data_IF_987956035856
#
_entry.id   IF_987956035856
#
_cell.length_a   1.000
_cell.length_b   1.000
_cell.length_c   1.000
_cell.angle_alpha   90.00
_cell.angle_beta   90.00
_cell.angle_gamma   90.00
#
_symmetry.space_group_name_H-M   'P 1'
#
loop_
_entity.id
_entity.type
_entity.pdbx_description
1 polymer ?
#
# COMPACT_ATOMS: atom_id res chain seq x y z
N UNK A 1 -2.53 25.06 -5.51
CA UNK A 1 -1.47 24.54 -6.74
C UNK A 1 -1.99 23.00 -6.80
N UNK A 2 -2.03 22.92 -7.98
CA UNK A 2 -2.34 21.72 -8.42
C UNK A 2 -1.07 21.31 -9.03
N UNK A 3 -0.72 19.93 -8.25
CA UNK A 3 0.74 19.65 -9.00
C UNK A 3 0.59 18.06 -9.87
N UNK A 4 1.08 18.18 -10.89
CA UNK A 4 1.15 16.77 -11.46
C UNK A 4 1.43 15.63 -10.72
N UNK A 5 3.05 15.90 -10.43
CA UNK A 5 3.57 14.87 -9.28
C UNK A 5 4.54 15.38 -8.62
N UNK A 6 5.38 14.42 -7.70
CA UNK A 6 6.20 14.70 -6.48
C UNK A 6 7.69 14.83 -7.50
N UNK A 7 7.52 14.15 -8.51
CA UNK A 7 8.74 14.44 -9.17
C UNK A 7 8.99 15.67 -10.13
N UNK A 8 7.75 16.00 -10.32
CA UNK A 8 7.72 17.69 -11.24
C UNK A 8 8.13 18.60 -10.20
N UNK A 9 7.39 18.59 -8.67
CA UNK A 9 7.77 19.68 -7.18
C UNK A 9 9.39 19.22 -7.08
N UNK A 10 9.71 18.00 -7.30
CA UNK A 10 11.49 17.73 -7.00
C UNK A 10 11.58 18.88 -8.13
N UNK A 11 11.72 18.53 -9.46
CA UNK A 11 12.66 19.50 -10.27
C UNK A 11 12.22 20.98 -10.39
N UNK A 12 11.07 21.39 -9.93
CA UNK A 12 10.75 22.54 -9.31
C UNK A 12 11.54 23.40 -8.69
N UNK A 13 11.49 22.71 -7.34
CA UNK A 13 12.47 22.80 -6.12
C UNK A 13 14.35 23.23 -6.54
N UNK A 14 14.57 21.99 -7.15
CA UNK A 14 16.04 22.01 -7.79
C UNK A 14 15.85 23.46 -9.05
N UNK A 15 15.29 23.13 -9.39
CA UNK A 15 15.54 24.38 -10.20
C UNK A 15 15.16 26.10 -9.91
N UNK A 16 14.88 25.66 -8.80
CA UNK A 16 14.46 26.98 -7.62
C UNK A 16 13.30 28.05 -8.10
N UNK A 17 12.42 27.18 -8.60
CA UNK A 17 11.30 27.95 -9.12
C UNK A 17 9.94 28.09 -8.85
N UNK A 18 10.29 26.83 -7.15
CA UNK A 18 9.42 26.49 -5.91
C UNK A 18 10.29 26.38 -4.96
N UNK A 19 10.12 26.99 -3.85
CA UNK A 19 10.59 27.03 -2.65
C UNK A 19 10.40 25.80 -1.67
N UNK A 20 10.94 25.23 -1.15
CA UNK A 20 10.56 24.20 -0.33
C UNK A 20 9.37 24.67 1.06
N UNK A 21 9.75 26.24 1.04
CA UNK A 21 8.73 27.08 2.47
C UNK A 21 7.18 27.05 1.58
N UNK A 22 7.31 27.34 -0.03
CA UNK A 22 6.41 27.77 -0.43
C UNK A 22 5.22 26.05 -0.63
N UNK A 23 5.71 25.46 -0.85
CA UNK A 23 5.44 23.77 -0.94
C UNK A 23 4.80 23.37 0.37
N UNK A 24 5.71 23.94 1.66
CA UNK A 24 5.42 23.13 3.12
C UNK A 24 4.07 24.28 3.30
N UNK A 25 3.85 25.31 3.11
CA UNK A 25 3.05 26.22 3.37
C UNK A 25 1.31 26.09 2.40
N UNK A 26 1.39 25.62 0.77
CA UNK A 26 0.54 25.07 0.39
C UNK A 26 0.07 23.74 0.80
N UNK A 27 0.53 22.75 1.68
CA UNK A 27 0.92 21.73 1.91
C UNK A 27 -0.31 21.48 3.54
N UNK A 28 0.07 22.43 4.14
CA UNK A 28 -0.04 23.03 5.34
C UNK A 28 -1.76 23.31 5.20
N UNK A 29 -1.81 23.98 4.28
CA UNK A 29 -2.94 24.89 4.02
C UNK A 29 -4.19 23.54 3.38
N UNK A 30 -3.83 22.97 2.46
CA UNK A 30 -4.53 21.78 2.01
C UNK A 30 -4.83 20.80 3.32
N UNK A 31 -4.08 20.36 4.19
CA UNK A 31 -4.58 19.88 5.46
C UNK A 31 -5.12 20.50 6.16
N UNK A 32 -4.83 21.60 6.29
CA UNK A 32 -6.36 22.45 6.99
C UNK A 32 -7.79 22.60 6.84
N UNK A 33 -7.87 22.37 5.11
CA UNK A 33 -8.68 22.60 4.80
C UNK A 33 -9.52 21.16 4.81
N UNK A 34 -9.06 19.95 4.36
CA UNK A 34 -9.25 18.90 4.23
C UNK A 34 -9.08 17.89 5.29
N UNK A 35 -8.14 17.95 6.03
CA UNK A 35 -8.23 16.91 6.95
C UNK A 35 -9.04 16.15 7.71
N UNK A 36 -9.73 17.64 8.47
CA UNK A 36 -10.39 17.39 9.22
C UNK A 36 -11.64 17.15 9.31
N UNK A 37 -12.32 16.17 7.63
CA UNK A 37 -13.21 15.85 7.17
C UNK A 37 -12.49 14.72 6.87
N UNK A 38 -11.49 14.11 6.44
CA UNK A 38 -10.96 12.86 5.99
C UNK A 38 -10.35 12.51 7.03
N UNK A 39 -9.64 12.62 7.64
CA UNK A 39 -9.04 12.07 8.64
C UNK A 39 -7.58 11.08 8.45
N UNK A 40 -7.04 12.01 7.43
CA UNK A 40 -5.75 10.84 6.74
C UNK A 40 -4.77 10.76 7.45
N UNK A 41 -3.84 12.27 7.78
CA UNK A 41 -2.84 12.68 8.83
C UNK A 41 -2.90 12.91 9.81
N UNK A 42 -1.90 12.17 11.20
CA UNK A 42 -2.86 11.84 12.16
C UNK A 42 -1.21 12.19 12.68
N UNK A 43 -1.14 12.53 14.13
CA UNK A 43 -0.25 12.75 15.33
C UNK A 43 1.08 14.11 14.30
N UNK A 44 0.05 15.20 13.84
CA UNK A 44 1.09 16.38 12.93
C UNK A 44 2.22 16.74 13.81
N UNK A 45 3.28 17.32 13.05
CA UNK A 45 4.15 18.63 14.23
C UNK A 45 3.69 19.70 14.09
N UNK A 46 4.36 20.67 14.90
CA UNK A 46 4.24 22.30 15.06
C UNK A 46 4.23 22.73 13.49
N UNK A 47 3.41 23.58 13.19
CA UNK A 47 3.61 24.45 11.77
C UNK A 47 4.82 25.05 11.15
N UNK A 48 4.81 25.64 12.75
CA UNK A 48 5.70 26.87 12.28
C UNK A 48 7.17 26.00 12.80
N UNK A 49 7.35 25.15 13.14
CA UNK A 49 8.90 24.10 12.92
C UNK A 49 8.71 23.38 12.04
N UNK A 50 7.67 23.32 11.17
CA UNK A 50 7.80 22.89 10.19
C UNK A 50 7.75 23.56 8.60
N UNK A 51 7.29 25.01 8.75
CA UNK A 51 7.98 25.76 7.94
C UNK A 51 9.35 26.56 8.08
N UNK A 52 10.15 26.43 9.51
CA UNK A 52 11.22 26.64 9.75
C UNK A 52 12.16 25.58 9.42
N UNK A 53 11.90 24.10 9.09
CA UNK A 53 12.45 23.09 8.60
C UNK A 53 12.67 23.58 7.41
N UNK A 54 11.41 23.67 6.46
CA UNK A 54 11.67 24.07 4.89
C UNK A 54 11.83 25.43 4.71
N UNK A 55 12.18 26.03 5.26
CA UNK A 55 13.16 27.31 5.30
C UNK A 55 14.52 27.20 4.96
N UNK A 56 15.16 26.04 6.23
CA UNK A 56 16.46 25.67 6.34
C UNK A 56 16.89 24.76 5.14
N UNK A 57 15.82 23.89 4.39
CA UNK A 57 15.79 23.27 3.39
C UNK A 57 16.38 24.77 2.36
N UNK A 58 15.74 25.22 1.90
CA UNK A 58 15.74 26.73 0.93
C UNK A 58 17.02 27.32 1.32
N UNK A 59 17.63 27.56 2.70
CA UNK A 59 18.93 28.05 2.50
C UNK A 59 19.90 27.07 2.18
N UNK A 60 19.62 25.68 2.30
CA UNK A 60 20.67 24.53 1.79
C UNK A 60 20.68 24.76 0.26
N UNK A 61 19.67 24.55 0.26
CA UNK A 61 20.06 24.61 -1.52
C UNK A 61 20.64 25.95 -2.01
N UNK A 62 20.33 27.12 -1.51
CA UNK A 62 21.03 28.18 -1.87
C UNK A 62 22.12 28.21 -1.90
N UNK A 63 22.86 27.57 -1.14
CA UNK A 63 24.25 27.33 -0.74
C UNK A 63 24.57 26.01 -1.48
N UNK A 64 24.30 25.57 -2.22
CA UNK A 64 24.38 24.75 -3.25
C UNK A 64 24.28 23.08 -2.39
N UNK A 65 23.90 22.91 -1.38
CA UNK A 65 23.39 21.35 -0.67
C UNK A 65 21.79 20.91 -1.09
N UNK A 66 22.36 20.06 -2.51
CA UNK A 66 20.76 19.36 -2.25
C UNK A 66 20.88 17.87 -1.65
N UNK A 67 20.32 17.53 -1.48
CA UNK A 67 19.95 16.15 -0.49
C UNK A 67 19.40 15.73 -1.76
N UNK A 68 18.69 15.56 -2.63
CA UNK A 68 18.01 14.52 -3.15
C UNK A 68 16.77 15.13 -4.03
N UNK A 69 16.25 14.04 -4.62
CA UNK A 69 15.05 14.64 -5.14
C UNK A 69 13.70 14.84 -4.13
N UNK A 70 14.06 13.75 -2.80
CA UNK A 70 12.59 14.43 -1.97
C UNK A 70 13.33 15.70 -0.93
N UNK A 71 13.97 16.46 -1.32
CA UNK A 71 14.67 17.98 -0.80
C UNK A 71 13.76 18.62 -0.56
N UNK A 72 13.34 18.97 0.90
CA UNK A 72 12.18 19.98 0.95
C UNK A 72 10.74 19.31 0.79
N UNK A 73 11.05 17.84 0.34
CA UNK A 73 9.10 17.54 0.18
C UNK A 73 8.70 17.22 1.33
N UNK A 74 7.15 17.49 1.80
CA UNK A 74 6.60 17.07 2.91
C UNK A 74 6.34 15.33 2.39
N UNK A 75 6.43 15.10 3.55
CA UNK A 75 5.77 13.56 3.93
C UNK A 75 5.49 12.91 5.23
N UNK A 76 3.89 12.58 5.04
CA UNK A 76 3.99 11.58 6.54
C UNK A 76 4.20 10.02 6.54
N UNK A 77 4.92 9.63 7.47
CA UNK A 77 5.27 8.28 7.24
C UNK A 77 4.23 7.50 8.42
N UNK A 78 3.79 5.86 7.41
CA UNK A 78 2.51 5.00 7.77
C UNK A 78 2.68 5.20 9.36
N UNK A 79 1.42 5.13 9.82
CA UNK A 79 1.81 5.23 11.88
C UNK A 79 2.09 3.48 12.35
N UNK A 80 2.79 2.79 11.57
CA UNK A 80 2.59 1.95 11.58
C UNK A 80 4.58 1.80 11.59
N UNK A 81 5.02 2.51 11.35
CA UNK A 81 6.76 2.11 11.04
C UNK A 81 7.49 3.78 12.02
N UNK A 82 8.30 3.39 12.87
CA UNK A 82 9.12 4.20 13.46
C UNK A 82 9.73 5.16 12.92
N UNK A 83 9.77 6.73 13.70
CA UNK A 83 10.26 7.72 13.19
C UNK A 83 10.86 8.89 14.16
N UNK A 84 12.10 8.58 14.29
CA UNK A 84 12.78 9.73 15.44
C UNK A 84 11.52 10.96 15.49
N UNK A 85 11.71 11.26 16.76
CA UNK A 85 10.75 12.52 16.77
C UNK A 85 9.09 12.72 16.64
N UNK A 86 8.49 11.65 16.01
CA UNK A 86 7.40 11.11 16.46
C UNK A 86 6.83 10.35 16.70
N UNK A 87 5.52 10.30 17.50
CA UNK A 87 4.56 8.89 18.51
C UNK A 87 4.78 8.33 17.46
N UNK A 88 4.67 6.92 17.19
CA UNK A 88 4.44 5.73 16.76
C UNK A 88 3.10 4.99 17.36
N UNK A 89 2.08 5.39 16.86
CA UNK A 89 1.16 4.98 18.19
C UNK A 89 0.41 3.15 17.58
N UNK A 90 0.82 2.93 16.59
CA UNK A 90 -0.13 1.93 15.53
C UNK A 90 -1.63 1.93 15.53
N UNK A 91 -2.10 3.35 15.75
CA UNK A 91 -3.37 3.24 15.85
C UNK A 91 -4.04 2.89 17.29
N UNK A 92 -2.83 2.06 18.20
CA UNK A 92 -3.42 1.65 19.46
C UNK A 92 -3.23 2.36 20.46
N UNK A 93 -4.28 2.97 21.28
CA UNK A 93 -4.30 3.13 22.91
C UNK A 93 -3.32 3.22 23.70
N UNK A 94 -2.87 1.40 23.82
CA UNK A 94 -1.62 1.47 24.41
C UNK A 94 -0.28 1.60 23.88
N UNK A 95 0.24 2.07 22.65
CA UNK A 95 0.93 2.84 22.19
C UNK A 95 0.96 4.36 22.19
N UNK A 96 -0.16 5.29 22.27
CA UNK A 96 -0.42 6.53 22.24
C UNK A 96 1.04 7.67 22.81
N UNK A 97 1.94 6.94 23.66
CA UNK A 97 2.89 7.38 23.95
C UNK A 97 4.42 6.93 23.37
N UNK A 98 4.33 6.14 22.60
CA UNK A 98 5.38 5.15 22.32
C UNK A 98 6.44 6.27 21.59
N UNK A 99 7.64 6.83 21.72
CA UNK A 99 8.21 7.75 21.21
C UNK A 99 9.54 6.94 20.31
N UNK A 100 9.90 6.67 19.32
CA UNK A 100 11.12 5.59 18.85
C UNK A 100 12.01 6.81 18.72
N UNK A 101 13.27 6.53 19.07
CA UNK A 101 14.52 7.32 19.17
C UNK A 101 15.01 6.93 17.84
N UNK A 102 14.31 6.28 16.68
CA UNK A 102 15.27 5.78 15.65
C UNK A 102 14.59 5.64 14.70
N UNK A 103 14.72 6.13 13.47
CA UNK A 103 13.96 5.47 12.20
C UNK A 103 13.86 4.18 11.74
N UNK A 104 12.78 4.07 10.83
CA UNK A 104 12.87 2.45 10.34
C UNK A 104 14.19 2.57 9.26
N UNK A 105 14.54 1.66 8.87
CA UNK A 105 15.55 1.87 7.79
C UNK A 105 15.12 2.62 6.77
N UNK A 106 13.89 2.13 5.71
CA UNK A 106 13.05 3.10 4.53
C UNK A 106 12.93 4.69 5.35
N UNK A 107 12.44 5.09 6.71
CA UNK A 107 12.29 6.42 6.60
C UNK A 107 13.26 7.02 6.99
N UNK A 108 14.36 6.48 7.34
CA UNK A 108 15.83 6.96 7.10
C UNK A 108 16.12 7.15 6.12
N UNK A 109 15.80 6.79 4.98
CA UNK A 109 16.34 6.42 3.82
C UNK A 109 15.83 8.00 3.21
N UNK A 110 14.32 7.66 3.45
CA UNK A 110 13.67 8.90 2.60
C UNK A 110 13.87 9.94 3.83
N UNK A 111 14.33 10.58 4.95
CA UNK A 111 14.89 11.39 5.60
C UNK A 111 15.95 11.63 4.62
N UNK A 112 17.14 10.70 4.83
CA UNK A 112 18.32 10.66 4.28
C UNK A 112 18.30 11.73 2.58
N UNK A 113 17.65 11.38 2.16
CA UNK A 113 16.64 11.96 0.44
C UNK A 113 16.21 13.45 0.80
N UNK A 114 15.80 13.78 1.66
CA UNK A 114 15.82 15.14 1.99
C UNK A 114 14.04 15.67 2.30
N UNK A 115 13.64 14.29 2.67
CA UNK A 115 12.02 14.60 2.94
C UNK A 115 11.94 15.46 4.68
N UNK A 116 11.18 15.98 4.64
CA UNK A 116 10.69 17.03 5.55
C UNK A 116 9.28 15.97 6.42
N UNK A 117 9.93 15.37 7.53
CA UNK A 117 8.24 14.35 7.95
C UNK A 117 7.22 15.73 8.49
N UNK A 118 6.36 15.40 8.15
CA UNK A 118 4.86 16.35 8.61
C UNK A 118 4.15 15.58 9.98
N UNK A 119 4.06 14.26 9.60
CA UNK A 119 3.01 13.52 10.51
C UNK A 119 3.62 12.22 10.72
N UNK A 120 2.01 11.49 10.63
CA UNK A 120 1.71 9.88 10.64
C UNK A 120 0.94 9.91 9.58
N UNK A 121 0.45 8.93 8.85
CA UNK A 121 -0.51 8.62 8.29
C UNK A 121 -1.43 7.44 8.52
N UNK A 122 -3.29 7.55 9.21
CA UNK A 122 -3.55 6.81 9.75
C UNK A 122 -3.93 5.84 9.03
N UNK A 123 -4.15 4.89 10.69
CA UNK A 123 -3.97 3.35 9.77
C UNK A 123 -5.30 2.36 11.08
N UNK A 124 -5.73 1.45 10.45
CA UNK A 124 -6.55 0.42 11.34
C UNK A 124 -5.22 0.19 12.27
N UNK A 125 -5.87 -0.45 14.09
CA UNK A 125 -5.27 -0.22 15.19
C UNK A 125 -4.41 -1.72 14.86
N UNK A 126 -2.80 -1.59 15.21
CA UNK A 126 -2.08 -2.50 14.58
C UNK A 126 -1.42 -2.77 13.01
N UNK A 127 -2.23 -1.89 11.97
CA UNK A 127 -2.27 -2.41 10.84
C UNK A 127 -3.20 -3.38 10.44
N UNK A 128 -4.15 -3.96 11.34
CA UNK A 128 -4.84 -5.52 11.05
C UNK A 128 -6.59 -5.05 10.48
N UNK A 129 -6.67 -5.45 9.54
CA UNK A 129 -8.09 -5.17 8.79
C UNK A 129 -7.68 -4.27 7.36
N UNK A 130 -8.54 -4.46 6.43
CA UNK A 130 -8.39 -3.26 5.49
C UNK A 130 -9.43 -2.24 5.51
N UNK A 131 -9.62 -1.80 6.55
CA UNK A 131 -10.09 -0.11 6.74
C UNK A 131 -9.62 0.08 7.40
N UNK A 132 -8.98 1.76 8.07
CA UNK A 132 -8.31 2.37 8.34
C UNK A 132 -9.40 3.07 9.35
N UNK A 133 -9.50 2.42 10.56
CA UNK A 133 -10.18 3.07 11.84
C UNK A 133 -9.54 2.49 12.90
N UNK A 134 -9.21 3.13 14.41
CA UNK A 134 -8.89 2.74 15.48
C UNK A 134 -9.56 3.38 16.20
N UNK A 135 -9.62 3.46 17.57
CA UNK A 135 -10.43 4.14 18.47
C UNK A 135 -9.25 5.60 18.85
N UNK A 136 -7.95 5.62 18.50
CA UNK A 136 -7.32 6.75 18.92
C UNK A 136 -7.56 7.63 18.06
N UNK A 137 -7.56 7.23 16.48
CA UNK A 137 -7.90 8.49 15.88
C UNK A 137 -9.24 8.54 15.32
N UNK A 138 -9.90 7.73 15.22
CA UNK A 138 -11.05 7.54 14.39
C UNK A 138 -10.55 6.86 12.84
N UNK A 139 -12.10 6.50 12.11
CA UNK A 139 -12.04 6.28 10.95
C UNK A 139 -11.02 7.42 10.05
N UNK A 140 -10.23 6.80 9.39
CA UNK A 140 -10.35 7.73 7.53
C UNK A 140 -11.07 7.69 6.77
N UNK A 141 -12.16 8.69 6.18
CA UNK A 141 -12.98 8.45 5.00
C UNK A 141 -12.57 8.40 3.94
N UNK A 142 -12.91 7.88 3.14
CA UNK A 142 -12.93 7.68 1.43
C UNK A 142 -12.72 9.23 0.73
N UNK A 143 -11.66 9.26 -0.28
CA UNK A 143 -11.19 10.58 -0.71
C UNK A 143 -12.59 11.25 -1.84
N UNK A 144 -13.28 9.66 -2.33
CA UNK A 144 -14.23 10.28 -3.04
C UNK A 144 -15.45 10.45 -2.46
N UNK A 145 -15.92 9.89 -1.45
CA UNK A 145 -17.34 10.04 -0.87
C UNK A 145 -16.85 9.54 0.68
N UNK A 146 -17.08 10.47 1.55
CA UNK A 146 -17.00 10.48 2.99
C UNK A 146 -18.29 9.58 3.44
N UNK A 147 -18.92 9.29 2.88
CA UNK A 147 -19.90 8.12 3.89
C UNK A 147 -19.14 6.51 3.42
N UNK A 148 -18.33 6.91 2.65
CA UNK A 148 -17.52 5.07 2.73
C UNK A 148 -16.43 4.95 3.14
N UNK A 149 -15.79 3.94 3.24
CA UNK A 149 -14.68 3.65 4.12
C UNK A 149 -13.37 3.97 2.78
N UNK A 150 -11.97 4.03 3.27
CA UNK A 150 -10.97 4.19 3.01
C UNK A 150 -9.43 2.92 2.22
N UNK A 151 -10.23 1.95 2.69
CA UNK A 151 -9.70 0.92 2.59
C UNK A 151 -8.47 0.60 3.92
N UNK A 152 -7.40 -0.29 3.54
CA UNK A 152 -6.56 -0.31 4.65
C UNK A 152 -6.10 -1.34 4.55
N UNK A 153 -4.34 -1.14 5.15
CA UNK A 153 -4.26 -0.55 6.12
C UNK A 153 -3.72 0.76 6.10
N UNK A 154 -3.16 0.91 5.11
CA UNK A 154 -2.92 2.63 4.31
C UNK A 154 -3.63 3.47 4.17
N UNK A 155 -5.10 3.04 4.29
CA UNK A 155 -6.04 4.36 4.07
C UNK A 155 -5.82 5.72 4.16
N UNK A 156 -4.77 6.25 5.11
CA UNK A 156 -4.60 7.27 5.86
C UNK A 156 -3.78 8.08 4.21
N UNK A 157 -2.49 7.35 3.86
CA UNK A 157 -1.79 7.46 3.02
C UNK A 157 -2.67 7.70 1.47
N UNK A 158 -3.24 6.46 1.33
CA UNK A 158 -4.15 6.85 0.01
C UNK A 158 -4.98 7.81 -0.49
N UNK A 159 -5.61 8.15 0.94
CA UNK A 159 -6.24 9.53 0.99
C UNK A 159 -5.87 10.94 0.71
N UNK A 160 -4.47 10.62 1.42
CA UNK A 160 -3.69 11.80 1.68
C UNK A 160 -2.99 12.50 0.22
N UNK A 161 -2.85 11.29 -0.59
CA UNK A 161 -2.40 11.19 -1.86
C UNK A 161 -3.56 11.34 -3.09
N UNK A 162 -4.96 11.37 -2.72
CA UNK A 162 -5.93 11.28 -3.77
C UNK A 162 -6.37 12.92 -3.50
N UNK A 163 -6.42 13.28 -2.79
CA UNK A 163 -6.39 14.90 -1.71
C UNK A 163 -5.50 16.00 -2.16
N UNK A 164 -4.33 15.60 -2.59
CA UNK A 164 -3.33 15.94 -2.46
C UNK A 164 -2.93 16.93 -1.33
N UNK A 165 -2.91 16.15 0.18
CA UNK A 165 -2.45 16.67 1.31
C UNK A 165 -0.75 16.31 1.16
N UNK A 166 -0.42 15.13 0.21
CA UNK A 166 1.28 14.47 0.42
C UNK A 166 1.33 14.73 -1.30
N UNK A 167 2.82 14.43 -2.01
CA UNK A 167 2.57 14.58 -2.82
C UNK A 167 3.29 12.94 -3.49
N UNK A 168 3.57 12.32 -2.32
CA UNK A 168 3.85 10.79 -2.50
C UNK A 168 3.75 10.31 -1.03
N UNK A 169 3.29 8.79 -0.82
CA UNK A 169 3.71 8.32 0.22
C UNK A 169 3.82 7.10 0.53
N UNK A 170 4.50 6.63 1.42
CA UNK A 170 4.63 5.25 2.04
C UNK A 170 3.43 4.54 2.47
N UNK A 171 3.45 3.02 2.86
CA UNK A 171 2.95 2.30 3.05
C UNK A 171 3.23 0.65 3.25
N UNK A 172 2.65 -0.17 3.93
CA UNK A 172 2.60 -1.37 4.10
C UNK A 172 1.87 -2.33 3.54
N UNK A 173 2.46 -3.80 3.35
CA UNK A 173 1.29 -4.73 2.72
C UNK A 173 1.44 -6.27 3.28
N UNK A 174 0.81 -6.55 4.03
CA UNK A 174 0.56 -8.07 4.40
C UNK A 174 -0.64 -8.64 3.61
N UNK A 175 -1.75 -8.05 3.64
CA UNK A 175 -3.09 -8.62 2.93
C UNK A 175 -3.62 -7.32 2.32
N UNK A 176 -2.58 -7.25 0.89
CA UNK A 176 -3.13 -5.90 0.37
C UNK A 176 -3.24 -4.61 0.56
N UNK A 177 -2.61 -4.23 1.99
CA UNK A 177 -2.52 -3.17 2.76
C UNK A 177 -1.82 -1.92 2.12
N UNK A 178 -1.22 -1.96 0.87
CA UNK A 178 -1.15 -0.88 -0.23
C UNK A 178 -1.80 -1.05 -1.64
N UNK A 179 -2.45 -2.08 -1.99
CA UNK A 179 -3.52 -2.52 -3.04
C UNK A 179 -4.52 -2.02 -2.61
N UNK A 180 -5.38 -2.16 -1.46
CA UNK A 180 -6.65 -2.58 -1.71
C UNK A 180 -6.98 -0.68 -1.19
N UNK A 181 -6.19 0.02 -0.33
CA UNK A 181 -6.68 1.65 -0.35
C UNK A 181 -6.41 2.11 -1.25
N UNK A 182 -5.12 1.85 -2.68
CA UNK A 182 -5.10 2.51 -3.58
C UNK A 182 -6.02 2.22 -4.29
N UNK A 183 -6.42 1.33 -4.71
CA UNK A 183 -7.88 0.69 -5.47
C UNK A 183 -9.28 1.89 -4.88
N UNK A 184 -9.26 1.66 -3.23
CA UNK A 184 -10.37 2.44 -3.12
C UNK A 184 -10.50 3.86 -3.12
N UNK A 185 -8.84 4.71 -3.48
CA UNK A 185 -8.95 5.92 -3.56
C UNK A 185 -8.55 6.66 -5.51
N UNK A 186 -8.33 5.37 -5.71
CA UNK A 186 -8.09 5.70 -7.33
C UNK A 186 -6.48 5.99 -7.43
N UNK A 187 -5.46 5.69 -6.68
CA UNK A 187 -3.89 5.99 -6.50
C UNK A 187 -3.71 4.31 -7.02
N UNK A 188 -2.13 4.53 -7.31
CA UNK A 188 -1.05 3.61 -7.60
C UNK A 188 -0.85 2.97 -5.83
N UNK A 189 -0.79 1.85 -5.88
CA UNK A 189 0.14 1.07 -4.60
C UNK A 189 0.82 -0.18 -5.14
N UNK A 190 2.18 -0.13 -4.87
CA UNK A 190 2.89 -1.05 -5.43
C UNK A 190 3.78 -1.92 -3.79
N UNK A 191 3.21 -2.90 -4.14
CA UNK A 191 3.58 -4.28 -3.11
C UNK A 191 5.08 -4.79 -3.60
N UNK A 192 6.35 -4.27 -3.51
CA UNK A 192 7.80 -4.58 -4.36
C UNK A 192 8.01 -6.02 -3.63
N UNK A 193 8.53 -6.52 -4.14
CA UNK A 193 9.57 -8.27 -4.58
C UNK A 193 9.63 -8.55 -2.53
N UNK A 194 9.49 -9.53 -2.48
CA UNK A 194 10.01 -9.74 -1.22
C UNK A 194 11.56 -9.26 -0.94
N UNK A 195 11.90 -8.66 0.47
CA UNK A 195 13.39 -8.16 0.58
C UNK A 195 13.48 -7.32 -0.68
N UNK A 196 13.11 -6.80 -1.35
CA UNK A 196 13.62 -5.66 -2.33
C UNK A 196 13.10 -3.99 -1.41
N UNK A 197 12.82 -3.80 -0.10
CA UNK A 197 12.86 -2.87 0.54
C UNK A 197 12.77 -3.72 1.52
N UNK A 198 14.25 -3.33 2.45
CA UNK A 198 14.66 -4.29 3.67
C UNK A 198 14.11 -3.91 5.11
N UNK A 199 13.60 -4.77 5.90
CA UNK A 199 12.94 -4.55 7.28
C UNK A 199 14.30 -5.38 8.03
N UNK A 200 14.15 -4.23 9.31
CA UNK A 200 15.48 -4.70 10.02
C UNK A 200 14.76 -5.28 11.74
N UNK A 201 13.72 -4.77 11.97
CA UNK A 201 12.33 -5.19 12.48
C UNK A 201 12.10 -6.70 12.59
N UNK A 202 12.16 -7.24 14.36
CA UNK A 202 11.10 -8.04 14.09
C UNK A 202 12.29 -9.71 13.95
N UNK A 203 11.58 -10.81 13.54
CA UNK A 203 12.26 -11.83 12.77
C UNK A 203 12.17 -11.13 10.84
N UNK A 204 13.86 -11.43 10.99
CA UNK A 204 14.63 -11.47 9.65
C UNK A 204 14.40 -12.52 8.70
N UNK A 205 14.26 -13.67 8.95
CA UNK A 205 14.31 -14.77 8.17
C UNK A 205 12.80 -15.25 7.96
N UNK A 206 11.73 -15.95 9.06
CA UNK A 206 11.03 -16.34 8.58
C UNK A 206 9.55 -15.41 8.64
N UNK A 207 9.60 -13.85 8.80
CA UNK A 207 8.92 -12.81 8.57
C UNK A 207 8.69 -12.05 7.52
N UNK A 208 7.97 -12.87 6.45
CA UNK A 208 8.18 -12.81 4.76
C UNK A 208 6.73 -12.47 4.55
N UNK A 209 5.92 -12.20 5.07
CA UNK A 209 4.18 -12.18 4.87
C UNK A 209 4.25 -10.33 4.67
N UNK A 210 4.63 -9.67 5.18
CA UNK A 210 4.70 -8.10 5.03
C UNK A 210 6.06 -7.27 4.14
N UNK A 211 5.61 -6.64 3.51
CA UNK A 211 6.34 -5.55 2.78
C UNK A 211 5.96 -4.24 2.43
N UNK A 212 7.26 -3.54 2.82
CA UNK A 212 7.03 -1.47 2.95
C UNK A 212 6.68 -1.30 1.48
N UNK A 213 6.36 -0.42 0.89
CA UNK A 213 6.24 -0.17 -0.02
C UNK A 213 5.52 1.65 -0.40
N UNK A 214 5.73 2.08 -1.67
CA UNK A 214 5.38 2.96 -2.36
C UNK A 214 3.88 3.17 -2.76
N UNK A 215 3.40 4.25 -2.32
CA UNK A 215 1.96 4.60 -3.01
C UNK A 215 2.27 6.45 -3.98
N UNK A 216 1.76 6.34 -4.71
CA UNK A 216 1.40 7.96 -5.42
C UNK A 216 0.28 8.02 -6.28
N UNK A 217 0.50 9.29 -6.91
CA UNK A 217 -1.13 9.24 -7.78
C UNK A 217 -0.63 8.78 -9.61
N UNK A 218 0.71 9.06 -9.53
CA UNK A 218 1.42 8.44 -11.01
C UNK A 218 2.46 7.31 -10.25
N UNK A 219 2.91 6.69 -11.48
CA UNK A 219 3.60 5.47 -11.57
C UNK A 219 5.40 5.90 -11.56
N UNK A 220 5.61 7.75 -11.97
CA UNK A 220 6.96 8.27 -12.00
C UNK A 220 7.23 8.08 -10.58
N UNK A 221 6.36 8.48 -9.61
CA UNK A 221 6.70 8.60 -8.30
C UNK A 221 6.66 7.74 -7.29
N UNK A 222 5.99 6.81 -7.48
CA UNK A 222 6.20 5.34 -7.12
C UNK A 222 7.57 4.79 -7.41
N UNK A 223 7.95 4.63 -8.32
CA UNK A 223 9.31 4.30 -9.06
C UNK A 223 10.17 4.51 -7.84
N UNK A 224 10.47 6.59 -8.37
CA UNK A 224 11.20 7.48 -7.40
C UNK A 224 11.23 7.06 -6.09
N UNK A 225 9.88 6.74 -5.06
CA UNK A 225 9.68 6.56 -3.88
C UNK A 225 10.25 5.11 -3.91
N UNK A 226 10.37 3.98 -4.70
CA UNK A 226 11.19 2.41 -4.28
C UNK A 226 12.29 2.56 -4.05
N UNK A 227 12.89 3.49 -5.17
CA UNK A 227 14.13 3.58 -5.50
C UNK A 227 15.10 4.26 -4.59
N UNK A 228 14.54 5.10 -3.83
CA UNK A 228 14.74 5.48 -2.50
C UNK A 228 14.94 4.39 -1.32
N UNK A 229 13.60 4.08 -0.87
CA UNK A 229 13.13 3.01 0.05
C UNK A 229 14.22 1.56 -0.19
N UNK A 230 14.23 1.38 -1.27
CA UNK A 230 14.91 -0.23 -1.95
C UNK A 230 16.81 -0.13 -1.61
N UNK A 231 17.01 -1.44 -2.12
CA UNK A 231 18.31 -1.33 -1.60
C UNK A 231 19.24 -2.06 -0.65
N UNK A 232 19.86 -3.04 -0.70
CA UNK A 232 20.88 -4.20 0.47
C UNK A 232 20.94 -3.79 1.69
N UNK A 233 20.90 -3.99 2.83
CA UNK A 233 21.47 -3.71 3.99
C UNK A 233 22.02 -4.88 4.94
N UNK A 234 22.76 -5.12 5.45
CA UNK A 234 23.36 -6.09 6.09
C UNK A 234 22.25 -6.70 7.45
N UNK A 235 21.91 -5.69 8.27
CA UNK A 235 20.79 -5.71 9.23
C UNK A 235 19.76 -6.79 8.46
N UNK A 236 19.56 -6.94 7.60
CA UNK A 236 18.28 -7.27 6.45
C UNK A 236 19.06 -8.81 5.53
N UNK A 237 19.19 -9.95 5.94
CA UNK A 237 20.42 -11.03 5.00
C UNK A 237 19.12 -11.26 4.01
N UNK A 238 18.11 -11.07 3.72
CA UNK A 238 17.29 -11.43 2.91
C UNK A 238 17.32 -10.52 1.98
N UNK A 239 17.92 -9.06 1.89
CA UNK A 239 17.82 -8.00 0.89
C UNK A 239 18.77 -8.35 -0.03
N UNK A 240 17.81 -7.94 -1.39
CA UNK A 240 17.96 -8.35 -2.72
C UNK A 240 19.45 -7.04 -3.12
N UNK A 241 20.63 -7.58 -3.39
CA UNK A 241 21.79 -7.00 -3.60
C UNK A 241 21.53 -6.02 -5.10
N UNK A 242 20.65 -6.78 -5.72
CA UNK A 242 20.73 -6.33 -6.84
C UNK A 242 19.89 -5.19 -6.82
N UNK A 243 20.72 -3.62 -7.92
CA UNK A 243 20.06 -2.47 -7.81
C UNK A 243 19.05 -1.84 -8.74
N UNK A 244 17.67 -1.49 -8.80
CA UNK A 244 16.46 -1.15 -9.39
C UNK A 244 17.36 -0.40 -10.76
N UNK A 245 18.59 0.35 -10.56
CA UNK A 245 19.13 1.56 -11.50
C UNK A 245 18.59 3.04 -11.05
N UNK A 246 18.30 3.86 -11.93
CA UNK A 246 18.24 5.02 -11.67
C UNK A 246 16.41 5.30 -12.31
N UNK A 247 15.88 6.37 -11.82
CA UNK A 247 14.25 6.36 -12.28
C UNK A 247 14.51 6.35 -13.97
N UNK A 248 15.91 7.05 -14.59
CA UNK A 248 15.76 7.26 -15.90
C UNK A 248 16.22 6.04 -16.82
N UNK A 249 16.45 5.01 -16.03
CA UNK A 249 16.60 3.30 -16.80
C UNK A 249 15.25 2.65 -16.93
N UNK A 250 14.14 3.32 -15.98
CA UNK A 250 12.89 3.15 -16.49
C UNK A 250 12.06 3.61 -17.62
N UNK A 251 11.67 2.23 -18.72
CA UNK A 251 11.23 3.35 -19.81
C UNK A 251 9.90 2.01 -19.76
N UNK A 252 8.57 3.05 -20.21
CA UNK A 252 7.50 1.90 -20.32
C UNK A 252 7.47 1.03 -21.46
N UNK A 253 6.77 0.08 -21.62
CA UNK A 253 7.13 -1.33 -22.22
C UNK A 253 6.33 -1.29 -23.61
N UNK A 254 6.72 -1.95 -24.59
CA UNK A 254 5.50 -2.13 -25.84
C UNK A 254 4.06 -3.06 -25.16
N UNK A 255 3.19 -2.61 -25.12
CA UNK A 255 2.19 -3.33 -25.32
C UNK A 255 1.74 -4.53 -25.79
N UNK A 256 2.17 -4.33 -26.78
CA UNK A 256 1.94 -5.30 -28.11
C UNK A 256 2.44 -6.71 -27.58
N UNK A 257 3.61 -6.73 -26.79
CA UNK A 257 4.22 -7.98 -26.62
C UNK A 257 3.69 -8.34 -24.90
N UNK A 258 3.14 -7.49 -24.45
CA UNK A 258 2.51 -8.13 -23.22
C UNK A 258 1.09 -9.24 -23.49
N UNK A 259 1.77 -10.15 -22.33
CA UNK A 259 0.08 -11.12 -22.21
C UNK A 259 0.21 -11.83 -20.93
N UNK A 260 -1.04 -11.08 -20.54
CA UNK A 260 -2.17 -11.13 -19.29
C UNK A 260 -3.10 -12.14 -18.69
N UNK A 261 -2.27 -13.06 -17.42
CA UNK A 261 -3.58 -14.03 -16.99
C UNK A 261 -4.23 -13.49 -16.38
N UNK A 262 -5.51 -13.34 -16.89
CA UNK A 262 -6.81 -13.02 -16.48
C UNK A 262 -7.47 -14.07 -15.08
N UNK A 263 -7.10 -14.19 -14.04
CA UNK A 263 -7.50 -14.85 -12.75
C UNK A 263 -9.23 -14.91 -12.32
N UNK A 264 -9.35 -13.26 -12.77
CA UNK A 264 -10.78 -13.26 -12.02
C UNK A 264 -11.67 -13.21 -10.79
N UNK A 265 -12.09 -14.20 -10.18
CA UNK A 265 -12.46 -14.56 -9.41
C UNK A 265 -12.50 -16.39 -8.55
N UNK A 266 -11.08 -16.64 -9.33
CA UNK A 266 -10.76 -18.08 -9.51
C UNK A 266 -12.19 -19.05 -9.75
N UNK A 267 -12.75 -18.77 -11.16
CA UNK A 267 -13.81 -19.47 -11.60
C UNK A 267 -14.77 -19.74 -10.32
N UNK A 268 -15.62 -18.63 -10.13
CA UNK A 268 -16.76 -18.37 -9.04
C UNK A 268 -16.13 -18.84 -7.50
N UNK A 269 -14.61 -19.29 -6.91
CA UNK A 269 -14.56 -19.26 -6.13
C UNK A 269 -14.41 -18.15 -5.02
N UNK A 270 -13.75 -17.10 -5.35
CA UNK A 270 -14.38 -15.85 -4.59
C UNK A 270 -15.78 -15.21 -4.48
N UNK A 271 -16.41 -15.00 -3.65
CA UNK A 271 -17.24 -14.35 -3.61
C UNK A 271 -16.58 -12.74 -4.01
N UNK A 272 -17.63 -12.32 -4.91
CA UNK A 272 -17.22 -10.90 -5.50
C UNK A 272 -18.39 -9.75 -5.31
N UNK A 273 -18.81 -8.81 -5.13
CA UNK A 273 -19.80 -7.67 -5.09
C UNK A 273 -20.35 -7.50 -6.53
N UNK A 274 -21.66 -7.73 -7.02
CA UNK A 274 -21.96 -7.33 -8.70
C UNK A 274 -21.77 -6.15 -9.51
N UNK A 275 -20.45 -6.72 -10.06
CA UNK A 275 -20.29 -4.77 -11.77
C UNK A 275 -18.54 -5.37 -11.10
N UNK A 276 -18.04 -5.59 -9.69
CA UNK A 276 -16.72 -5.73 -9.57
C UNK A 276 -16.32 -5.83 -10.90
N UNK A 277 -16.37 -7.50 -11.36
CA UNK A 277 -15.20 -7.79 -12.16
C UNK A 277 -15.77 -6.91 -13.50
N UNK A 278 -16.92 -6.87 -13.82
CA UNK A 278 -17.24 -6.25 -15.25
C UNK A 278 -16.45 -4.53 -14.92
N UNK A 279 -15.92 -4.11 -14.40
CA UNK A 279 -15.42 -2.96 -14.08
C UNK A 279 -13.73 -2.93 -13.89
N UNK A 280 -13.15 -4.05 -13.46
CA UNK A 280 -11.77 -4.99 -13.79
C UNK A 280 -11.30 -5.62 -15.88
N UNK A 281 -12.75 -5.83 -16.23
CA UNK A 281 -12.29 -6.60 -17.10
C UNK A 281 -12.63 -5.75 -18.46
N UNK A 282 -13.68 -4.42 -18.27
CA UNK A 282 -13.72 -2.99 -19.00
C UNK A 282 -12.28 -2.75 -19.00
N UNK A 283 -11.38 -2.37 -18.30
CA UNK A 283 -9.62 -2.01 -18.22
C UNK A 283 -8.92 -3.28 -18.87
N UNK A 284 -9.53 -4.29 -18.63
CA UNK A 284 -8.49 -5.52 -19.24
C UNK A 284 -8.84 -5.56 -21.16
N UNK A 285 -10.05 -5.31 -21.24
CA UNK A 285 -10.62 -5.00 -22.65
C UNK A 285 -9.85 -3.68 -23.01
N UNK A 286 -9.62 -2.42 -22.95
CA UNK A 286 -9.04 -1.74 -23.31
C UNK A 286 -7.88 -1.37 -23.29
N UNK A 287 -7.03 -2.20 -22.13
CA UNK A 287 -5.41 -3.19 -22.63
C UNK A 287 -5.59 -3.89 -23.67
N UNK A 288 -6.24 -4.38 -24.15
CA UNK A 288 -6.25 -5.59 -25.30
C UNK A 288 -6.86 -4.16 -26.71
N UNK A 289 -7.53 -3.22 -26.97
CA UNK A 289 -7.25 -2.54 -27.75
C UNK A 289 -6.25 -1.74 -28.23
N UNK A 290 -5.28 -1.56 -27.13
CA UNK A 290 -4.05 -0.89 -27.15
C UNK A 290 -2.83 -1.79 -27.22
N UNK A 291 -3.17 -3.27 -27.44
CA UNK A 291 -2.24 -4.25 -27.96
C UNK A 291 -1.31 -5.59 -27.07
N UNK A 292 -2.21 -5.28 -25.92
CA UNK A 292 -1.81 -6.47 -25.31
C UNK A 292 -3.01 -7.94 -25.65
N UNK A 293 -2.35 -9.16 -25.16
CA UNK A 293 -2.99 -9.90 -25.04
C UNK A 293 -3.49 -10.57 -23.63
N UNK A 294 -4.79 -10.44 -23.75
CA UNK A 294 -5.78 -11.18 -22.10
C UNK A 294 -6.07 -12.36 -22.51
N UNK A 295 -6.12 -13.47 -21.66
CA UNK A 295 -6.90 -14.45 -21.70
C UNK A 295 -7.19 -15.08 -20.41
N UNK A 296 -8.52 -16.16 -20.23
CA UNK A 296 -8.32 -16.22 -18.37
C UNK A 296 -7.22 -17.50 -18.43
N UNK A 297 -7.04 -17.14 -17.13
CA UNK A 297 -5.91 -18.55 -16.53
C UNK A 297 -6.57 -19.07 -15.37
N UNK A 298 -6.52 -20.29 -15.67
CA UNK A 298 -6.60 -21.34 -14.91
C UNK A 298 -5.24 -21.95 -14.33
N UNK A 299 -5.37 -21.70 -12.94
CA UNK A 299 -4.22 -22.18 -11.67
C UNK A 299 -4.46 -23.60 -11.91
N UNK A 300 -5.59 -24.25 -11.73
CA UNK A 300 -5.56 -25.78 -11.16
C UNK A 300 -5.21 -25.80 -9.65
N UNK A 301 -5.42 -24.79 -8.76
CA UNK A 301 -4.91 -24.76 -7.34
C UNK A 301 -6.18 -24.94 -6.52
N UNK A 302 -6.04 -25.67 -5.58
CA UNK A 302 -6.87 -25.90 -4.63
C UNK A 302 -7.15 -24.46 -3.76
N UNK A 303 -7.70 -23.49 -4.04
CA UNK A 303 -7.39 -21.93 -3.03
C UNK A 303 -8.26 -22.04 -1.98
N UNK A 304 -8.61 -23.21 -1.24
CA UNK A 304 -9.27 -23.07 0.10
C UNK A 304 -7.98 -23.62 0.65
N UNK A 305 -7.55 -24.41 0.14
CA UNK A 305 -6.02 -25.17 0.90
C UNK A 305 -5.07 -23.84 0.90
N UNK A 306 -5.08 -22.69 0.37
CA UNK A 306 -4.24 -21.32 -0.05
C UNK A 306 -4.89 -20.69 1.05
N UNK A 307 -6.28 -20.73 1.44
CA UNK A 307 -6.59 -20.15 2.46
C UNK A 307 -6.39 -20.55 4.10
N UNK A 308 -6.00 -21.67 4.09
CA UNK A 308 -6.15 -22.10 5.82
C UNK A 308 -4.62 -21.95 5.80
N UNK A 309 -3.45 -22.36 4.82
CA UNK A 309 -2.19 -22.05 4.99
C UNK A 309 -2.28 -20.03 4.98
N UNK A 310 -2.52 -19.27 4.48
CA UNK A 310 -2.73 -18.02 5.06
C UNK A 310 -2.74 -17.75 6.22
N UNK A 311 -3.78 -18.28 6.80
CA UNK A 311 -4.49 -18.07 8.54
C UNK A 311 -3.75 -18.65 9.26
N UNK A 312 -2.81 -20.15 9.04
CA UNK A 312 -1.66 -20.45 9.31
C UNK A 312 -0.77 -19.75 10.08
N UNK A 313 -0.18 -19.45 8.62
CA UNK A 313 0.89 -18.38 8.55
C UNK A 313 0.62 -17.14 9.32
N UNK A 314 -0.08 -17.03 9.22
CA UNK A 314 -0.42 -15.36 9.78
C UNK A 314 -0.80 -15.31 11.21
N UNK A 315 -1.63 -16.19 11.44
CA UNK A 315 -1.78 -16.23 13.15
C UNK A 315 -0.39 -16.69 14.17
N UNK A 316 0.51 -17.68 13.43
CA UNK A 316 1.45 -17.99 14.33
C UNK A 316 2.67 -16.28 13.91
N UNK A 317 2.39 -15.53 12.85
CA UNK A 317 3.55 -14.49 12.63
C UNK A 317 2.70 -13.51 13.72
N UNK A 318 2.00 -13.11 13.17
CA UNK A 318 1.27 -12.18 13.97
C UNK A 318 1.43 -12.26 15.85
N UNK A 319 1.02 -13.58 15.79
CA UNK A 319 1.53 -14.17 17.71
C UNK A 319 3.05 -14.20 18.29
N UNK A 320 4.04 -13.85 17.37
CA UNK A 320 5.18 -14.37 16.78
C UNK A 320 5.89 -12.80 17.49
N UNK A 321 5.30 -11.93 17.13
CA UNK A 321 5.46 -10.50 16.76
C UNK A 321 5.09 -9.69 17.29
N UNK A 322 4.03 -10.16 18.25
CA UNK A 322 3.21 -9.24 19.71
C UNK A 322 4.12 -8.40 20.65
N UNK A 323 3.97 -7.16 20.21
CA UNK A 323 4.32 -6.58 21.25
C UNK A 323 4.34 -7.49 22.40
N UNK A 324 4.88 -7.41 23.73
CA UNK A 324 5.06 -7.75 24.51
C UNK A 324 3.37 -7.26 25.49
N UNK A 325 2.74 -5.95 25.72
CA UNK A 325 2.09 -5.38 25.95
C UNK A 325 -0.03 -6.04 25.36
N UNK A 326 0.63 -6.82 24.16
CA UNK A 326 -1.05 -7.36 23.38
C UNK A 326 -0.28 -8.71 23.99
N UNK A 327 0.47 -9.38 24.76
CA UNK A 327 0.93 -10.88 25.09
C UNK A 327 0.01 -10.49 26.91
N UNK A 328 -0.04 -9.09 27.59
CA UNK A 328 -0.36 -9.50 28.96
C UNK A 328 -2.29 -9.09 28.87
N UNK A 329 -3.03 -10.75 29.33
CA UNK A 329 -4.29 -10.27 29.63
C UNK A 329 -5.06 -9.06 30.08
N UNK A 330 -4.47 -7.82 30.42
CA UNK A 330 -5.39 -6.80 31.06
C UNK A 330 -4.92 -5.94 29.82
N UNK A 331 -3.89 -5.84 29.14
CA UNK A 331 -3.98 -4.98 28.53
C UNK A 331 -4.82 -5.25 26.87
N UNK A 332 -4.27 -6.17 26.72
CA UNK A 332 -4.68 -7.51 25.76
C UNK A 332 -6.27 -6.92 25.86
N UNK A 333 -7.15 -6.96 26.68
CA UNK A 333 -8.99 -6.63 27.20
C UNK A 333 -8.62 -5.10 26.27
N UNK A 334 -7.98 -4.12 25.96
CA UNK A 334 -8.09 -2.97 25.68
C UNK A 334 -7.67 -3.07 24.08
N UNK A 335 -7.59 -4.00 23.47
CA UNK A 335 -6.80 -4.30 21.70
C UNK A 335 -8.46 -4.02 21.28
N UNK A 336 -8.62 -3.81 19.93
CA UNK A 336 -9.59 -4.24 19.00
C UNK A 336 -9.89 -5.49 19.01
N UNK A 337 -11.17 -6.00 18.71
CA UNK A 337 -11.86 -7.41 18.66
C UNK A 337 -10.99 -8.32 17.60
N UNK A 338 -10.48 -7.49 16.62
CA UNK A 338 -9.42 -8.30 15.58
C UNK A 338 -8.05 -8.46 15.86
N UNK A 339 -7.65 -7.87 16.81
CA UNK A 339 -6.00 -8.02 17.26
C UNK A 339 -6.37 -9.04 18.31
N UNK A 340 -7.72 -9.35 18.91
CA UNK A 340 -7.54 -10.10 20.21
C UNK A 340 -8.02 -11.31 19.81
N UNK A 341 -8.58 -11.21 18.46
CA UNK A 341 -9.26 -12.77 17.52
C UNK A 341 -8.05 -13.41 17.47
N UNK A 342 -7.13 -12.73 16.73
CA UNK A 342 -5.54 -13.33 15.76
C UNK A 342 -5.06 -13.98 17.16
N UNK A 343 -4.46 -13.22 17.86
CA UNK A 343 -3.68 -13.55 19.40
C UNK A 343 -4.71 -14.48 19.66
N UNK A 344 -5.96 -14.83 19.71
CA UNK A 344 -6.69 -16.10 19.96
C UNK A 344 -6.18 -17.75 19.22
N UNK A 345 -6.93 -17.21 17.84
CA UNK A 345 -6.37 -18.18 16.94
C UNK A 345 -4.82 -18.75 16.64
N UNK A 346 -4.05 -17.98 16.73
CA UNK A 346 -2.75 -18.54 17.04
C UNK A 346 -2.50 -19.83 17.82
N UNK A 347 -3.08 -19.57 18.77
CA UNK A 347 -2.92 -21.01 20.00
C UNK A 347 -3.14 -22.00 19.27
N UNK A 348 -4.20 -22.07 18.43
CA UNK A 348 -4.73 -23.13 17.68
C UNK A 348 -3.40 -23.99 16.54
N UNK A 349 -2.20 -23.36 16.32
CA UNK A 349 -1.25 -23.40 15.27
C UNK A 349 -0.50 -24.01 15.65
N UNK A 350 -0.18 -25.48 15.08
CA UNK A 350 0.89 -26.44 15.32
C UNK A 350 1.90 -26.67 14.67
N UNK A 351 2.96 -27.24 15.45
CA UNK A 351 4.42 -27.88 14.15
C UNK A 351 3.85 -28.09 13.07
N UNK A 352 2.88 -29.16 12.97
CA UNK A 352 2.58 -30.01 11.82
C UNK A 352 1.49 -29.07 10.60
N UNK A 353 0.60 -28.18 11.08
CA UNK A 353 -0.21 -27.15 10.60
C UNK A 353 1.09 -26.52 9.59
N UNK A 354 1.81 -25.75 10.66
CA UNK A 354 2.73 -25.23 10.38
C UNK A 354 3.74 -25.45 8.92
N UNK A 355 4.08 -26.91 8.99
CA UNK A 355 4.57 -27.29 8.66
C UNK A 355 3.74 -27.88 6.78
N UNK A 356 2.69 -28.12 7.19
CA UNK A 356 1.72 -28.33 5.89
C UNK A 356 1.24 -26.78 5.33
N UNK A 357 1.69 -25.68 5.67
CA UNK A 357 1.10 -24.42 5.24
C UNK A 357 2.50 -24.13 4.43
N UNK A 358 3.58 -24.41 5.02
CA UNK A 358 4.97 -24.11 4.60
C UNK A 358 5.11 -24.77 2.98
N UNK A 359 4.21 -26.14 2.93
CA UNK A 359 4.18 -26.82 2.01
C UNK A 359 3.14 -26.26 0.56
N UNK A 360 2.14 -25.89 0.99
CA UNK A 360 0.73 -25.04 0.24
C UNK A 360 1.70 -23.89 -0.57
N UNK A 361 2.21 -23.11 0.63
CA UNK A 361 3.12 -21.95 -0.03
C UNK A 361 4.20 -22.22 -0.98
N UNK A 362 5.33 -23.27 -0.66
CA UNK A 362 5.88 -23.63 -1.71
C UNK A 362 5.37 -23.81 -3.02
N UNK A 363 4.34 -24.96 -3.04
CA UNK A 363 3.40 -25.40 -4.45
C UNK A 363 2.69 -23.94 -5.11
N UNK A 364 2.05 -23.26 -4.70
CA UNK A 364 1.80 -22.45 -4.83
C UNK A 364 2.79 -21.34 -5.64
N UNK A 365 3.83 -20.98 -5.02
CA UNK A 365 4.78 -20.19 -5.48
C UNK A 365 5.26 -21.19 -6.97
N UNK A 366 5.37 -22.33 -6.71
CA UNK A 366 5.74 -23.20 -8.32
C UNK A 366 4.43 -23.26 -9.35
N UNK A 367 3.40 -23.00 -8.73
CA UNK A 367 2.13 -22.68 -9.34
C UNK A 367 2.13 -21.38 -10.48
N UNK A 368 2.36 -20.68 -9.64
CA UNK A 368 2.75 -19.15 -10.19
C UNK A 368 4.05 -18.99 -11.56
N UNK A 369 4.90 -19.61 -11.15
CA UNK A 369 6.17 -20.16 -11.70
C UNK A 369 5.62 -20.31 -13.07
N UNK A 370 5.20 -21.91 -13.07
CA UNK A 370 4.54 -22.04 -14.61
C UNK A 370 3.50 -21.53 -14.80
N UNK A 371 2.50 -20.40 -14.20
CA UNK A 371 1.64 -19.84 -14.87
C UNK A 371 2.35 -18.47 -16.31
N UNK A 372 3.93 -18.11 -15.37
CA UNK A 372 4.90 -17.03 -16.19
C UNK A 372 5.30 -17.23 -16.89
N UNK A 373 5.12 -18.69 -17.38
CA UNK A 373 6.03 -19.54 -18.80
C UNK A 373 4.72 -19.14 -19.82
N UNK A 374 3.73 -18.94 -19.48
CA UNK A 374 2.80 -18.34 -20.32
C UNK A 374 2.44 -16.55 -20.46
N UNK A 375 2.43 -16.22 -19.26
CA UNK A 375 2.13 -15.12 -18.93
C UNK A 375 3.33 -14.05 -18.52
N UNK A 376 3.16 -12.62 -18.99
CA UNK A 376 3.89 -12.12 -18.44
C UNK A 376 3.50 -11.29 -16.98
N UNK A 377 2.41 -10.94 -16.60
CA UNK A 377 1.91 -10.63 -15.60
C UNK A 377 1.05 -11.49 -15.61
N UNK A 378 -0.30 -11.79 -14.02
CA UNK A 378 -1.16 -12.08 -13.63
C UNK A 378 -2.05 -11.12 -13.33
N UNK A 379 -3.44 -11.01 -13.33
CA UNK A 379 -4.21 -9.99 -13.36
C UNK A 379 -5.32 -10.22 -12.37
N UNK A 380 -6.15 -9.93 -11.31
CA UNK A 380 -7.07 -10.15 -10.53
C UNK A 380 -7.84 -8.59 -10.29
N UNK A 381 -8.94 -8.30 -9.22
CA UNK A 381 -9.22 -6.89 -8.56
C UNK A 381 -8.63 -6.86 -7.65
N UNK A 382 -8.55 -5.74 -6.85
CA UNK A 382 -7.62 -5.21 -6.15
C UNK A 382 -8.14 -5.80 -4.49
N UNK A 383 -9.81 -6.32 -4.67
CA UNK A 383 -10.74 -5.97 -3.42
C UNK A 383 -11.86 -6.92 -4.18
N UNK A 384 -12.24 -7.99 -3.14
CA UNK A 384 -14.49 -8.57 -3.64
C UNK A 384 -15.01 -7.26 -3.74
N UNK A 385 -14.89 -6.45 -2.88
CA UNK A 385 -16.04 -5.64 -2.56
C UNK A 385 -15.78 -3.60 -3.14
N UNK A 386 -16.58 -2.96 -3.51
CA UNK A 386 -16.12 -1.83 -3.61
C UNK A 386 -16.00 -1.29 -2.28
N UNK A 387 -15.48 0.49 -1.95
CA UNK A 387 -15.97 0.88 -0.86
C UNK A 387 -16.77 0.97 -0.62
N UNK A 388 -17.49 0.39 1.15
CA UNK A 388 -18.75 0.63 1.86
C UNK A 388 -18.62 1.22 2.71
N UNK A 389 -19.78 0.81 3.78
CA UNK A 389 -19.96 2.52 4.90
C UNK A 389 -18.84 2.46 5.83
N UNK A 390 -18.11 3.56 6.02
CA UNK A 390 -17.32 4.04 7.01
C UNK A 390 -17.44 3.81 8.12
N UNK A 391 -19.07 3.12 8.87
CA UNK A 391 -19.18 2.86 10.15
C UNK A 391 -19.14 0.97 9.63
N UNK A 392 -19.24 0.71 9.11
CA UNK A 392 -19.45 -0.42 9.20
C UNK A 392 -17.69 -1.31 9.02
N UNK A 393 -17.16 -1.98 9.89
CA UNK A 393 -16.26 -2.35 10.48
C UNK A 393 -15.27 -3.35 9.52
N UNK A 394 -16.14 -4.60 8.58
CA UNK A 394 -15.97 -5.05 7.81
C UNK A 394 -17.28 -5.82 6.97
N UNK A 395 -17.13 -5.83 5.40
CA UNK A 395 -18.42 -7.02 4.92
C UNK A 395 -18.13 -8.25 5.93
N UNK A 396 -19.60 -8.61 6.40
CA UNK A 396 -19.97 -10.10 7.17
C UNK A 396 -20.66 -11.54 6.28
N UNK A 397 -20.88 -10.54 4.48
CA UNK A 397 -21.58 -11.59 3.50
C UNK A 397 -21.19 -10.39 2.28
N UNK A 398 -20.72 -11.22 0.94
CA UNK A 398 -20.73 -10.88 -0.28
C UNK A 398 -21.87 -11.91 -0.87
N UNK A 399 -22.51 -11.09 -1.38
CA UNK A 399 -23.94 -11.91 -2.33
C UNK A 399 -24.58 -12.58 -1.93
N UNK A 400 -24.64 -13.01 -0.80
CA UNK A 400 -25.39 -14.62 -0.12
C UNK A 400 -24.12 -15.22 0.71
N UNK A 401 -22.99 -15.32 0.20
CA UNK A 401 -21.87 -15.87 0.81
C UNK A 401 -21.41 -15.20 2.41
N UNK A 402 -21.43 -16.17 3.22
CA UNK A 402 -20.79 -15.18 4.74
C UNK A 402 -19.11 -15.21 4.84
N UNK A 403 -18.83 -14.00 5.37
CA UNK A 403 -17.29 -14.18 5.27
C UNK A 403 -17.58 -14.96 6.77
N UNK A 404 -16.52 -15.67 6.90
CA UNK A 404 -16.20 -16.44 8.15
C UNK A 404 -15.26 -15.99 8.89
N UNK A 405 -14.47 -14.66 8.65
CA UNK A 405 -12.91 -13.77 9.31
C UNK A 405 -13.25 -12.29 9.61
N UNK A 406 -12.80 -11.54 9.54
CA UNK A 406 -13.01 -10.17 9.55
C UNK A 406 -12.68 -10.12 8.08
N UNK A 407 -11.52 -10.34 7.45
CA UNK A 407 -10.91 -10.09 6.65
C UNK A 407 -11.25 -11.27 5.66
N UNK A 408 -11.81 -12.10 5.39
CA UNK A 408 -12.30 -13.08 4.27
C UNK A 408 -12.73 -12.59 2.86
N UNK A 409 -12.78 -11.27 2.93
CA UNK A 409 -13.41 -10.48 1.91
C UNK A 409 -12.41 -9.59 1.12
N UNK A 410 -11.21 -9.93 1.73
CA UNK A 410 -9.73 -9.90 0.81
C UNK A 410 -9.16 -10.86 0.42
N UNK A 411 -9.56 -12.10 0.68
CA UNK A 411 -8.89 -13.11 0.17
C UNK A 411 -8.25 -12.71 -0.98
N UNK A 412 -8.71 -12.25 -1.94
CA UNK A 412 -8.02 -12.09 -3.69
C UNK A 412 -6.60 -11.54 -3.59
N UNK A 413 -6.32 -10.84 -2.42
CA UNK A 413 -4.71 -10.42 -1.99
C UNK A 413 -3.75 -11.24 -1.62
N UNK A 414 -4.19 -12.54 -0.99
CA UNK A 414 -3.50 -13.29 -0.37
C UNK A 414 -2.27 -14.02 -1.29
N UNK A 415 -2.86 -14.19 -2.24
CA UNK A 415 -1.99 -15.01 -3.53
C UNK A 415 -0.65 -14.38 -3.75
N UNK A 416 -0.58 -12.50 -4.18
CA UNK A 416 0.51 -12.07 -4.43
C UNK A 416 1.11 -11.71 -2.78
N UNK A 417 0.39 -11.75 -1.90
CA UNK A 417 1.17 -12.08 -0.83
C UNK A 417 2.25 -13.14 -0.56
N UNK A 418 1.51 -14.35 -0.60
CA UNK A 418 1.98 -15.77 -0.30
C UNK A 418 3.14 -16.45 -1.29
N UNK A 419 3.11 -15.27 -2.46
CA UNK A 419 3.97 -15.88 -3.53
C UNK A 419 5.46 -15.15 -3.22
N UNK A 420 5.39 -14.00 -2.52
CA UNK A 420 6.49 -12.82 -2.59
C UNK A 420 6.75 -12.08 -3.63
N UNK A 421 6.08 -12.33 -4.74
CA UNK A 421 6.14 -11.70 -6.29
C UNK A 421 5.72 -10.10 -5.66
N UNK A 422 6.41 -9.59 -6.56
CA UNK A 422 6.17 -7.77 -6.79
C UNK A 422 4.48 -7.88 -7.31
N UNK A 423 4.02 -6.95 -6.97
CA UNK A 423 2.45 -6.84 -7.09
C UNK A 423 1.96 -5.05 -7.48
N UNK A 424 1.42 -4.52 -8.20
CA UNK A 424 1.13 -3.38 -8.40
C UNK A 424 -0.47 -3.27 -8.47
N UNK A 425 -1.30 -2.01 -7.58
CA UNK A 425 -2.69 -1.85 -7.91
C UNK A 425 -2.94 -0.72 -8.99
N UNK A 426 -3.65 -0.76 -9.67
CA UNK A 426 -3.66 0.23 -10.64
C UNK A 426 -5.20 0.70 -10.73
N UNK A 427 -5.30 1.78 -11.15
CA UNK A 427 -6.80 2.32 -11.30
C UNK A 427 -7.35 1.41 -12.54
N UNK A 428 -8.63 0.95 -12.19
CA UNK A 428 -9.54 0.21 -12.94
C UNK A 428 -11.06 0.75 -13.61
N UNK A 429 -11.15 1.88 -12.66
CA UNK A 429 -12.39 2.78 -13.27
C UNK A 429 -13.22 3.13 -12.03
N UNK A 430 -14.24 3.47 -12.01
CA UNK A 430 -15.85 3.31 -10.79
C UNK A 430 -16.78 3.06 -11.66
N UNK A 431 -17.67 1.99 -10.21
CA UNK A 431 -18.95 1.82 -10.67
C UNK A 431 -20.17 2.73 -10.91
N UNK A 432 -21.21 2.30 -10.76
CA UNK A 432 -22.17 3.46 -11.65
C UNK A 432 -22.52 4.60 -9.97
N UNK A 433 -22.37 3.44 -8.73
CA UNK A 433 -22.22 4.47 -7.54
C UNK A 433 -21.15 5.56 -7.66
N UNK A 434 -20.35 5.71 -8.42
CA UNK A 434 -19.14 6.28 -8.37
C UNK A 434 -18.01 6.12 -7.50
N UNK A 435 -18.31 4.83 -7.20
CA UNK A 435 -17.09 3.95 -5.97
C UNK A 435 -16.14 3.82 -7.00
N UNK A 436 -14.60 4.08 -6.46
CA UNK A 436 -13.80 3.48 -7.56
C UNK A 436 -13.49 1.82 -6.98
N UNK A 437 -12.48 1.43 -7.75
CA UNK A 437 -11.83 0.11 -8.10
C UNK A 437 -10.84 0.03 -8.46
N UNK A 438 -9.49 -0.73 -8.34
CA UNK A 438 -8.51 -1.03 -8.70
C UNK A 438 -8.05 -2.52 -9.55
N UNK A 439 -7.30 -2.58 -10.40
CA UNK A 439 -6.93 -3.57 -10.62
C UNK A 439 -5.31 -4.17 -10.10
N UNK A 440 -4.97 -5.34 -9.45
CA UNK A 440 -3.75 -5.80 -9.41
C UNK A 440 -3.48 -6.81 -10.51
N UNK A 441 -1.81 -6.63 -10.33
CA UNK A 441 -1.20 -6.95 -11.87
C UNK A 441 -0.05 -7.91 -11.07
N UNK A 442 0.30 -9.21 -10.69
CA UNK A 442 1.37 -9.44 -9.89
C UNK A 442 2.45 -9.87 -11.50
N UNK A 443 4.11 -10.05 -10.85
CA UNK A 443 4.39 -10.08 -11.67
C UNK A 443 5.51 -11.16 -11.24
N UNK A 444 6.88 -11.68 -12.48
CA UNK A 444 7.32 -12.73 -11.75
C UNK A 444 8.51 -12.54 -10.27
N UNK A 445 9.02 -13.08 -9.40
CA UNK A 445 9.70 -13.15 -8.05
C UNK A 445 10.80 -12.18 -9.10
N UNK A 446 11.36 -11.17 -8.47
CA UNK A 446 12.75 -10.10 -8.86
C UNK A 446 12.38 -8.95 -9.81
N UNK A 447 10.79 -9.32 -10.42
CA UNK A 447 10.74 -8.39 -11.91
C UNK A 447 10.46 -7.11 -11.66
N UNK A 448 10.34 -6.44 -10.45
CA UNK A 448 9.67 -5.43 -9.93
C UNK A 448 10.12 -3.84 -10.91
N UNK A 449 11.15 -3.89 -11.14
CA UNK A 449 11.53 -3.22 -12.53
C UNK A 449 10.40 -3.48 -13.66
N UNK A 450 10.71 -4.57 -14.57
CA UNK A 450 9.49 -5.04 -15.51
C UNK A 450 8.46 -4.55 -15.07
N UNK A 451 7.72 -5.16 -13.96
CA UNK A 451 6.23 -4.88 -13.74
C UNK A 451 6.05 -2.98 -13.55
N UNK A 452 7.09 -2.11 -13.41
CA UNK A 452 6.89 -0.93 -13.10
C UNK A 452 6.93 -0.48 -14.24
N UNK A 453 7.49 -0.58 -15.48
CA UNK A 453 7.64 -0.65 -16.64
C UNK A 453 6.75 -0.94 -17.42
N UNK A 454 6.14 -2.23 -17.18
CA UNK A 454 4.60 -2.14 -17.82
C UNK A 454 3.51 -1.41 -17.09
N UNK A 455 3.42 -0.89 -15.71
CA UNK A 455 2.62 0.09 -15.12
C UNK A 455 2.82 1.43 -15.62
N UNK A 456 3.96 2.05 -16.20
CA UNK A 456 4.26 3.48 -16.89
C UNK A 456 3.94 2.99 -18.14
N UNK A 457 3.56 1.78 -19.05
CA UNK A 457 2.99 1.62 -20.18
C UNK A 457 1.49 1.73 -20.13
N UNK A 458 0.54 0.96 -19.36
CA UNK A 458 -0.77 0.81 -18.76
C UNK A 458 -0.91 2.49 -18.28
N UNK A 459 -0.58 3.12 -17.42
CA UNK A 459 -0.90 4.72 -17.50
C UNK A 459 -1.06 5.63 -18.13
N UNK A 460 0.26 5.35 -19.41
CA UNK A 460 0.29 6.34 -20.79
C UNK A 460 -0.78 5.85 -21.39
N UNK A 461 -1.46 4.61 -21.40
CA UNK A 461 -2.61 4.08 -22.70
C UNK A 461 -3.74 4.63 -21.89
N UNK A 462 -4.00 4.61 -20.64
CA UNK A 462 -5.34 4.35 -19.69
C UNK A 462 -5.11 5.31 -18.76
N UNK A 463 -5.10 6.60 -19.06
CA UNK A 463 -4.30 7.83 -17.64
C UNK A 463 -6.52 7.99 -17.15
N UNK A 464 -5.60 8.13 -15.93
CA UNK A 464 -6.59 8.15 -15.04
C UNK A 464 -6.60 9.53 -13.85
N UNK A 465 -5.89 10.36 -14.78
CA UNK A 465 -5.51 11.70 -13.70
C UNK A 465 -6.83 12.50 -13.51
N UNK A 466 -7.93 12.72 -14.81
CA UNK A 466 -8.80 13.28 -14.81
C UNK A 466 -9.77 13.03 -14.13
N UNK A 467 -9.90 11.66 -13.38
CA UNK A 467 -11.06 11.32 -12.46
C UNK A 467 -10.30 11.92 -11.21
N UNK A 468 -10.10 12.31 -11.06
CA UNK A 468 -9.44 13.68 -9.40
C UNK A 468 -10.49 14.50 -9.33
N UNK A 469 -10.80 15.00 -10.82
CA UNK A 469 -11.89 15.73 -10.81
C UNK A 469 -13.54 15.56 -10.34
N UNK A 470 -13.55 14.06 -10.10
CA UNK A 470 -14.97 13.55 -9.32
C UNK A 470 -14.73 14.24 -8.12
N UNK A 471 -13.49 14.35 -6.96
CA UNK A 471 -13.50 14.75 -6.29
C UNK A 471 -14.22 15.98 -5.70
N UNK A 472 -14.15 17.18 -6.90
CA UNK A 472 -14.60 18.61 -6.61
C UNK A 472 -16.05 18.73 -6.77
N UNK A 473 -17.24 18.28 -6.98
CA UNK A 473 -17.91 18.30 -7.27
C UNK A 473 -19.22 17.45 -6.06
N UNK A 474 -18.27 16.90 -5.06
CA UNK A 474 -18.65 16.33 -4.06
C UNK A 474 -18.83 17.13 -2.62
N UNK A 475 -18.11 18.52 -2.49
CA UNK A 475 -18.12 19.07 -1.11
C UNK A 475 -19.03 20.45 -1.54
#
# INVERSE_FOLDING_TARGET
>A
MNYDSATDLSRMIANKTLSCHELMQCTLDRIDSTNPEKNAIVAMADKDTLLQQAQMADNALAQGEYRGWMHGLPHAVKDLADIKGFVTSCGSPLLATNLPDQDSLFAARIREAGAIFIGKTNVPEVGLGSQSYNTLHGSTKNAFNTALCAGGSSGGAAVALAMDMLPVADGSDMMGSLRNPAAYNNVVGFRPGIGRVPRTGGDIFFGQLSTEGPMGRCVEDVINLLLTMAGADIRAPLSWREELGNLTDFKPVSLKNIHIGWLGDFDNYLATETGLLDTCEAKLKALGTVGSTISNCDLAFDMASLWQCWLTLRHWFLAHSADPLFKNPVTRAQLKPEVQWELAQAKHVTTESLGSACDVRANWYRTLVSAFEKYDFLALPSAQVFPFDVEQHWPTEIEGHGMDTYHRWMEVTIGGTLSGCPVISLPAGFDQNNRPMGIQFIGPIGEDKKLLEFALAYEQALPWQADYARIEHQS
#
